data_IF_401228264698
#
_entry.id   IF_401228264698
#
_cell.length_a   1.000
_cell.length_b   1.000
_cell.length_c   1.000
_cell.angle_alpha   90.00
_cell.angle_beta   90.00
_cell.angle_gamma   90.00
#
_symmetry.space_group_name_H-M   'P 1'
#
loop_
_entity.id
_entity.type
_entity.pdbx_description
1 polymer ?
#
# COMPACT_ATOMS: atom_id res chain seq x y z
N UNK A 1 -6.09 9.76 15.22
CA UNK A 1 -6.71 9.32 14.45
C UNK A 1 -6.05 8.99 13.02
N UNK A 2 -6.64 7.81 12.46
CA UNK A 2 -5.51 7.39 11.13
C UNK A 2 -6.69 8.41 9.54
N UNK A 3 -5.53 8.72 8.89
CA UNK A 3 -5.98 9.57 7.69
C UNK A 3 -6.85 9.24 7.23
N UNK A 4 -7.20 7.37 7.39
CA UNK A 4 -8.22 6.68 6.45
C UNK A 4 -9.78 6.69 7.52
N UNK A 5 -9.57 7.65 8.55
CA UNK A 5 -11.01 7.68 9.39
C UNK A 5 -11.73 8.76 8.74
N UNK A 6 -11.13 9.56 7.70
CA UNK A 6 -11.65 10.78 7.43
C UNK A 6 -12.64 9.92 5.67
N UNK A 7 -11.82 8.82 5.32
CA UNK A 7 -12.65 8.31 4.43
C UNK A 7 -13.35 7.21 4.43
N UNK A 8 -13.29 6.17 5.57
CA UNK A 8 -13.45 5.41 5.66
C UNK A 8 -13.52 4.53 6.71
N UNK A 9 -14.21 5.57 8.01
CA UNK A 9 -14.10 5.16 9.11
C UNK A 9 -15.40 3.80 9.32
N UNK A 10 -16.12 3.38 8.82
CA UNK A 10 -17.04 1.93 9.04
C UNK A 10 -16.06 1.22 7.84
N UNK A 11 -15.53 -0.39 8.57
CA UNK A 11 -15.31 -1.06 7.42
C UNK A 11 -15.35 -2.52 7.67
N UNK A 12 -15.32 -3.74 6.93
CA UNK A 12 -15.49 -4.99 7.26
C UNK A 12 -14.13 -5.76 7.38
N UNK A 13 -12.84 -4.69 6.91
CA UNK A 13 -11.69 -5.17 6.93
C UNK A 13 -10.75 -4.59 7.29
N UNK A 14 -9.64 -4.81 8.19
CA UNK A 14 -8.57 -3.95 8.22
C UNK A 14 -7.30 -4.60 8.28
N UNK A 15 -6.45 -4.32 7.64
CA UNK A 15 -4.95 -5.03 7.75
C UNK A 15 -3.77 -4.30 7.58
N UNK A 16 -3.35 -4.03 8.38
CA UNK A 16 -2.08 -3.05 8.44
C UNK A 16 -0.72 -4.02 9.08
N UNK A 17 0.18 -3.38 8.55
CA UNK A 17 1.79 -3.62 8.31
C UNK A 17 2.24 -2.69 8.74
N UNK A 18 3.54 -2.88 9.27
CA UNK A 18 4.58 -1.58 9.56
C UNK A 18 6.14 -2.36 10.05
N UNK A 19 6.89 -1.26 9.62
CA UNK A 19 8.65 -1.60 10.42
C UNK A 19 8.81 0.06 10.98
N UNK A 20 9.94 -0.48 11.39
CA UNK A 20 10.58 0.91 11.77
C UNK A 20 11.95 1.16 10.58
N UNK A 21 12.35 2.22 10.17
CA UNK A 21 13.33 2.87 9.60
C UNK A 21 14.22 3.87 9.72
N UNK A 22 15.54 3.82 9.61
CA UNK A 22 16.43 4.99 10.00
C UNK A 22 16.44 5.54 9.16
N UNK A 23 15.15 6.55 8.59
CA UNK A 23 14.88 7.69 7.62
C UNK A 23 13.96 8.70 8.32
N UNK A 24 14.49 10.01 8.48
CA UNK A 24 13.26 11.17 8.58
C UNK A 24 11.97 10.52 7.78
N UNK A 25 10.74 10.56 8.25
CA UNK A 25 8.99 10.65 7.55
C UNK A 25 9.06 10.49 6.01
N UNK A 26 9.54 11.78 5.63
CA UNK A 26 9.77 11.84 4.20
C UNK A 26 10.36 11.16 3.59
N UNK A 27 11.48 10.98 3.91
CA UNK A 27 12.55 10.02 3.44
C UNK A 27 11.75 8.80 2.66
N UNK A 28 11.32 8.01 4.02
CA UNK A 28 10.82 6.67 4.18
C UNK A 28 9.79 6.51 3.67
N UNK A 29 8.64 7.61 3.21
CA UNK A 29 7.63 7.63 2.44
C UNK A 29 7.79 7.71 0.85
N UNK A 30 9.23 8.57 0.44
CA UNK A 30 9.59 8.46 -0.89
C UNK A 30 9.89 7.17 -1.44
N UNK A 31 10.93 6.95 -0.18
CA UNK A 31 11.36 5.49 -0.57
C UNK A 31 10.14 4.30 -0.83
N UNK A 32 8.96 4.19 -0.27
CA UNK A 32 8.38 2.82 -0.52
C UNK A 32 7.16 3.12 -1.69
N UNK A 33 7.42 4.53 -1.80
CA UNK A 33 6.30 4.97 -3.28
C UNK A 33 7.39 5.08 -4.51
N UNK A 34 8.72 5.32 -4.52
CA UNK A 34 9.65 5.33 -5.06
C UNK A 34 9.98 3.70 -5.50
N UNK A 35 9.81 2.29 -4.85
CA UNK A 35 10.12 1.33 -4.72
C UNK A 35 9.23 0.48 -5.99
N UNK A 36 9.82 -0.31 -6.78
CA UNK A 36 9.27 -1.20 -8.13
C UNK A 36 7.96 -1.86 -7.37
N UNK A 37 6.54 -1.59 -7.88
CA UNK A 37 5.74 -2.35 -7.14
C UNK A 37 6.15 -4.15 -7.51
N UNK A 38 6.16 -4.71 -8.45
CA UNK A 38 7.21 -5.69 -7.74
C UNK A 38 8.53 -5.77 -7.72
N UNK A 39 9.09 -5.26 -6.71
CA UNK A 39 10.22 -5.37 -5.85
C UNK A 39 11.00 -7.21 -5.93
N UNK A 40 10.18 -8.16 -6.38
CA UNK A 40 11.05 -8.95 -6.36
C UNK A 40 10.03 -9.85 -7.01
N UNK A 41 10.44 -11.32 -7.51
CA UNK A 41 10.01 -12.06 -8.79
C UNK A 41 8.83 -12.78 -7.81
N UNK A 42 8.55 -12.57 -6.59
CA UNK A 42 7.43 -13.46 -6.09
C UNK A 42 6.22 -12.62 -6.04
N UNK A 43 6.61 -11.15 -5.89
CA UNK A 43 5.51 -9.96 -5.82
C UNK A 43 5.01 -9.97 -7.30
N UNK A 44 5.83 -10.05 -8.31
CA UNK A 44 5.41 -9.80 -9.79
C UNK A 44 4.63 -10.76 -9.82
N UNK A 45 4.81 -12.29 -9.56
CA UNK A 45 3.95 -13.31 -9.72
C UNK A 45 2.33 -13.00 -9.27
N UNK A 46 2.45 -12.75 -7.83
CA UNK A 46 0.82 -12.54 -7.56
C UNK A 46 0.54 -11.61 -8.04
N UNK A 47 1.18 -10.50 -7.90
CA UNK A 47 0.49 -9.24 -9.10
C UNK A 47 -0.43 -9.55 -10.71
N UNK A 48 0.70 -10.53 -11.55
CA UNK A 48 0.14 -10.52 -12.61
C UNK A 48 -0.35 -11.72 -12.25
N UNK A 49 -1.05 -12.44 -11.48
CA UNK A 49 -2.15 -13.71 -10.89
C UNK A 49 -3.18 -12.73 -10.29
N UNK A 50 -3.31 -11.06 -10.29
CA UNK A 50 -4.21 -10.72 -9.80
C UNK A 50 -4.85 -9.92 -11.56
N UNK A 51 -3.72 -9.82 -12.59
CA UNK A 51 -4.18 -9.13 -13.71
C UNK A 51 -3.64 -7.87 -13.72
N UNK A 52 -2.68 -7.63 -12.50
CA UNK A 52 -2.22 -5.65 -12.38
C UNK A 52 -0.94 -6.26 -13.35
N UNK A 53 -1.15 -4.93 -14.21
CA UNK A 53 0.28 -5.18 -14.97
C UNK A 53 1.19 -3.18 -14.60
N UNK A 54 2.44 -3.40 -15.02
CA UNK A 54 3.08 -2.28 -14.42
C UNK A 54 4.32 -3.09 -13.09
N UNK A 55 4.33 -3.81 -13.18
CA UNK A 55 4.80 -4.18 -11.54
C UNK A 55 6.50 -3.79 -11.77
N UNK A 56 7.13 -3.14 -12.91
CA UNK A 56 8.40 -2.55 -12.84
C UNK A 56 8.38 -1.10 -12.30
N UNK A 57 7.03 -0.64 -12.59
CA UNK A 57 6.30 0.89 -11.81
C UNK A 57 7.08 0.97 -10.81
N UNK A 58 7.23 2.39 -10.20
CA UNK A 58 7.05 2.71 -9.02
C UNK A 58 5.67 2.51 -8.23
N UNK A 59 5.79 2.24 -7.09
CA UNK A 59 5.05 1.74 -6.32
C UNK A 59 3.51 2.75 -6.63
N UNK A 60 3.82 4.11 -6.05
CA UNK A 60 2.75 5.39 -6.44
C UNK A 60 2.00 5.19 -7.58
N UNK A 61 3.14 4.86 -8.92
CA UNK A 61 2.89 5.38 -10.50
C UNK A 61 1.40 4.44 -10.78
N UNK A 62 1.98 2.74 -9.96
CA UNK A 62 1.61 1.63 -10.12
C UNK A 62 0.03 1.95 -9.70
N UNK A 63 0.00 1.98 -8.65
CA UNK A 63 -1.34 2.35 -7.82
C UNK A 63 -2.32 3.18 -8.59
N UNK A 64 -2.19 4.28 -8.99
CA UNK A 64 -2.46 5.22 -9.92
C UNK A 64 -3.01 4.63 -11.52
N UNK A 65 -2.13 4.22 -12.04
CA UNK A 65 -2.54 3.16 -13.17
C UNK A 65 -3.43 2.30 -12.91
N UNK A 66 -3.46 1.68 -12.12
CA UNK A 66 -4.39 0.69 -11.81
C UNK A 66 -5.86 0.70 -11.14
N UNK A 67 -6.06 1.96 -11.45
CA UNK A 67 -7.10 3.05 -11.55
C UNK A 67 -7.86 2.91 -9.99
N UNK A 68 -6.87 3.33 -8.72
CA UNK A 68 -6.81 3.92 -7.48
C UNK A 68 -6.82 5.80 -7.90
N UNK A 69 -7.72 6.57 -7.23
CA UNK A 69 -8.03 7.73 -6.76
C UNK A 69 -6.84 8.26 -5.36
N UNK A 70 -6.17 9.07 -5.91
CA UNK A 70 -5.33 9.69 -5.17
C UNK A 70 -6.28 10.54 -4.02
N UNK A 71 -6.23 10.25 -2.78
CA UNK A 71 -7.31 10.86 -1.86
C UNK A 71 -6.54 11.70 -0.75
N UNK A 72 -5.62 11.22 -0.66
CA UNK A 72 -4.19 12.52 0.21
C UNK A 72 -2.97 12.03 -0.45
N UNK A 73 -2.04 13.02 -0.82
CA UNK A 73 -0.85 12.97 -0.70
C UNK A 73 -0.31 14.14 -0.04
N UNK A 74 0.92 13.66 0.99
CA UNK A 74 1.42 14.51 1.76
C UNK A 74 2.67 14.24 1.73
N UNK A 75 3.59 14.95 2.22
CA UNK A 75 4.99 14.48 1.96
C UNK A 75 5.57 12.83 3.09
N UNK A 76 4.70 12.84 4.06
CA UNK A 76 4.61 11.99 5.03
C UNK A 76 3.32 10.56 5.00
N UNK A 77 2.61 11.42 4.07
CA UNK A 77 0.87 10.64 3.98
C UNK A 77 0.59 10.00 2.74
N UNK A 78 0.32 9.32 1.75
CA UNK A 78 -0.28 8.98 0.79
C UNK A 78 -1.34 7.36 0.73
N UNK A 79 -2.74 8.14 0.48
CA UNK A 79 -3.94 7.77 0.58
C UNK A 79 -4.42 6.96 -0.73
N UNK A 80 -5.35 6.34 -1.20
CA UNK A 80 -5.46 5.75 -2.66
C UNK A 80 -6.89 5.01 -2.05
N UNK A 81 -8.07 4.79 -2.86
CA UNK A 81 -9.30 4.49 -2.56
C UNK A 81 -9.30 3.86 -4.01
N UNK A 82 -10.08 3.20 -3.88
CA UNK A 82 -11.12 2.51 -5.63
C UNK A 82 -12.38 1.95 -5.11
N UNK A 83 -13.46 1.77 -5.83
CA UNK A 83 -14.44 1.21 -5.69
C UNK A 83 -14.66 -0.08 -6.44
N UNK A 84 -15.16 -1.17 -6.62
CA UNK A 84 -15.38 -2.39 -7.76
C UNK A 84 -15.52 -3.92 -6.77
N UNK A 85 -15.40 -4.39 -7.76
CA UNK A 85 -15.21 -6.16 -7.42
C UNK A 85 -14.18 -6.50 -8.00
N UNK A 86 -12.81 -6.74 -6.85
CA UNK A 86 -11.61 -7.49 -6.96
C UNK A 86 -11.96 -9.15 -7.35
N UNK A 87 -13.15 -9.38 -7.00
CA UNK A 87 -13.62 -10.98 -7.47
C UNK A 87 -13.74 -11.56 -8.84
N UNK A 88 -13.89 -10.49 -9.47
CA UNK A 88 -14.58 -10.59 -11.08
C UNK A 88 -13.29 -9.96 -12.10
N UNK A 89 -12.98 -10.71 -13.01
CA UNK A 89 -11.96 -10.62 -14.11
C UNK A 89 -11.93 -9.75 -14.90
N UNK A 90 -13.28 -8.79 -14.67
CA UNK A 90 -13.55 -7.54 -15.39
C UNK A 90 -13.19 -5.78 -14.64
N UNK A 91 -13.08 -6.50 -12.82
CA UNK A 91 -12.95 -5.44 -12.06
C UNK A 91 -14.41 -4.41 -11.85
N UNK A 92 -14.60 -3.87 -12.55
CA UNK A 92 -15.59 -2.75 -13.14
C UNK A 92 -15.46 -2.06 -12.10
N UNK A 93 -13.90 -1.48 -11.53
CA UNK A 93 -13.49 -0.75 -11.05
C UNK A 93 -14.02 0.76 -11.52
N UNK A 94 -14.09 1.51 -10.47
CA UNK A 94 -14.77 2.57 -10.29
C UNK A 94 -14.39 3.79 -9.28
N UNK A 95 -14.48 5.42 -9.42
CA UNK A 95 -14.04 5.94 -7.99
C UNK A 95 -14.40 5.77 -6.72
N UNK A 96 -13.80 6.00 -5.90
CA UNK A 96 -13.79 5.56 -4.28
C UNK A 96 -15.22 5.68 -4.17
N UNK A 97 -15.48 7.32 -4.33
CA UNK A 97 -16.97 7.41 -3.75
C UNK A 97 -18.04 6.92 -4.51
N UNK A 98 -18.13 6.35 -5.90
CA UNK A 98 -19.41 5.87 -6.21
C UNK A 98 -19.08 4.39 -6.34
N UNK A 99 -19.22 3.98 -5.01
CA UNK A 99 -19.33 2.67 -4.56
C UNK A 99 -21.02 2.41 -5.02
N UNK A 100 -21.24 1.22 -5.73
CA UNK A 100 -22.74 0.22 -6.33
C UNK A 100 -23.29 -0.63 -5.61
N UNK A 101 -24.37 -1.31 -5.78
CA UNK A 101 -24.56 -2.44 -5.15
C UNK A 101 -23.79 -3.67 -5.70
N UNK A 102 -23.43 -4.34 -4.53
CA UNK A 102 -22.63 -5.48 -5.15
C UNK A 102 -21.17 -5.63 -5.07
N UNK A 103 -20.51 -4.15 -4.63
CA UNK A 103 -19.18 -4.06 -4.78
C UNK A 103 -18.76 -3.34 -3.73
N UNK A 104 -17.08 -3.33 -3.58
CA UNK A 104 -16.59 -2.83 -2.16
C UNK A 104 -16.19 -1.77 -2.27
N UNK A 105 -15.63 -0.71 -1.32
CA UNK A 105 -14.84 0.25 -1.62
C UNK A 105 -13.54 -0.18 -0.65
N UNK A 106 -12.15 0.26 -1.34
CA UNK A 106 -10.95 -0.58 -1.08
C UNK A 106 -10.46 0.76 -1.07
N UNK A 107 -9.68 0.81 0.30
CA UNK A 107 -8.90 1.88 1.03
C UNK A 107 -7.96 1.59 1.27
N UNK A 108 -6.68 2.56 0.75
CA UNK A 108 -5.54 1.83 1.23
C UNK A 108 -3.99 3.31 1.87
N UNK A 109 -3.08 3.39 2.79
CA UNK A 109 -2.29 3.84 3.00
C UNK A 109 -1.00 3.46 2.83
N UNK A 110 0.10 4.43 2.67
CA UNK A 110 1.15 4.08 2.91
C UNK A 110 1.82 5.56 3.66
N UNK A 111 2.09 5.35 4.78
CA UNK A 111 2.25 6.54 5.83
C UNK A 111 3.44 6.72 7.10
N UNK A 112 4.48 7.31 7.20
CA UNK A 112 5.34 7.40 8.15
C UNK A 112 5.27 8.50 8.97
N UNK A 113 5.60 8.03 10.37
CA UNK A 113 5.32 8.88 11.68
C UNK A 113 6.95 8.91 12.54
N UNK A 114 6.74 9.85 12.73
CA UNK A 114 8.41 10.57 13.29
C UNK A 114 8.93 9.40 14.70
N UNK A 115 9.39 9.15 14.66
CA UNK A 115 10.26 8.33 15.92
C UNK A 115 11.76 8.95 16.08
N UNK A 116 11.92 9.10 17.73
CA UNK A 116 13.13 9.79 17.55
C UNK A 116 14.36 9.01 17.07
N UNK A 117 15.33 9.75 17.05
CA UNK A 117 16.49 10.17 16.33
C UNK A 117 16.94 10.10 14.81
N UNK A 118 15.62 10.69 14.16
CA UNK A 118 15.29 10.56 13.16
C UNK A 118 15.03 9.52 12.34
N UNK A 119 14.72 8.46 12.88
CA UNK A 119 13.50 7.16 12.45
C UNK A 119 12.89 7.89 12.53
N UNK A 120 11.96 6.66 11.66
CA UNK A 120 9.90 6.80 11.62
C UNK A 120 9.83 5.46 11.37
N UNK A 121 8.47 5.55 11.86
CA UNK A 121 7.52 4.27 11.74
C UNK A 121 7.37 4.00 10.02
N UNK A 122 7.21 3.19 9.32
CA UNK A 122 6.66 3.36 8.02
C UNK A 122 5.79 2.26 8.16
N UNK A 123 4.68 2.59 7.97
CA UNK A 123 3.29 1.48 7.62
C UNK A 123 2.42 1.62 6.74
N UNK A 124 1.93 0.54 6.27
CA UNK A 124 0.46 0.57 5.16
C UNK A 124 -0.76 -0.37 5.87
N UNK A 125 -2.05 0.85 6.10
CA UNK A 125 -3.34 -0.07 6.41
C UNK A 125 -3.95 0.15 5.12
N UNK A 126 -4.77 -0.89 5.10
CA UNK A 126 -5.76 -1.38 4.02
C UNK A 126 -7.09 -1.77 4.76
N UNK A 127 -7.95 -0.97 4.51
CA UNK A 127 -9.56 -1.10 4.88
C UNK A 127 -10.43 -0.97 3.33
N UNK A 128 -11.35 -2.36 3.98
CA UNK A 128 -12.16 -2.62 2.97
C UNK A 128 -13.89 -2.80 3.23
N UNK A 129 -14.42 -1.78 3.07
CA UNK A 129 -16.26 -1.58 3.21
C UNK A 129 -17.26 -2.05 2.00
N UNK A 130 -17.99 -3.11 2.11
CA UNK A 130 -18.76 -3.60 1.21
C UNK A 130 -20.30 -2.15 1.13
N UNK A 131 -20.75 -2.33 -0.31
CA UNK A 131 -21.59 -1.88 -0.50
C UNK A 131 -22.92 -2.00 0.01
N UNK A 132 -23.05 -3.49 0.97
CA UNK A 132 -24.21 -4.25 0.37
C UNK A 132 -23.84 -5.52 1.19
N UNK A 133 -24.90 -6.64 1.40
CA UNK A 133 -24.68 -7.68 1.98
C UNK A 133 -24.12 -9.09 0.86
N UNK A 134 -24.59 -8.49 -0.35
CA UNK A 134 -24.18 -9.36 -1.20
C UNK A 134 -21.98 -9.10 -1.82
N UNK A 135 -22.08 -7.92 -1.97
CA UNK A 135 -20.72 -7.61 -2.11
C UNK A 135 -19.82 -8.07 -0.69
N UNK A 136 -20.61 -8.03 0.34
CA UNK A 136 -19.87 -8.38 1.61
C UNK A 136 -19.33 -9.78 1.66
N UNK A 137 -20.73 -10.73 1.09
CA UNK A 137 -19.97 -12.04 1.20
C UNK A 137 -19.67 -12.58 0.15
N UNK A 138 -19.33 -11.91 -1.27
CA UNK A 138 -18.20 -11.88 -1.89
C UNK A 138 -16.94 -11.82 -2.07
N UNK A 139 -16.57 -10.87 -0.90
CA UNK A 139 -16.11 -10.15 -0.69
C UNK A 139 -14.68 -10.68 0.22
N UNK A 140 -15.69 -11.71 1.13
CA UNK A 140 -14.97 -12.36 2.06
C UNK A 140 -14.82 -13.73 1.38
N UNK A 141 -15.16 -14.17 0.69
CA UNK A 141 -14.66 -15.54 0.12
C UNK A 141 -13.58 -15.05 -0.48
N UNK A 142 -13.41 -14.43 -0.65
CA UNK A 142 -12.02 -14.26 -1.24
C UNK A 142 -11.16 -13.31 -0.81
N UNK A 143 -11.28 -12.97 -0.12
CA UNK A 143 -10.17 -12.45 0.94
C UNK A 143 -10.25 -13.72 1.54
N UNK A 144 -10.37 -14.95 2.08
CA UNK A 144 -9.68 -15.47 2.88
C UNK A 144 -8.68 -16.12 2.09
N UNK A 145 -8.51 -16.53 0.82
CA UNK A 145 -7.83 -16.62 -0.11
C UNK A 145 -6.30 -16.01 -0.65
N UNK A 146 -7.16 -14.31 -0.95
CA UNK A 146 -6.23 -13.14 -1.45
C UNK A 146 -5.94 -12.60 -0.36
N UNK A 147 -6.13 -12.42 0.97
CA UNK A 147 -5.67 -11.70 2.08
C UNK A 147 -4.14 -11.34 2.04
N UNK A 148 -4.11 -12.97 2.57
CA UNK A 148 -2.91 -13.53 3.10
C UNK A 148 -1.83 -13.20 2.04
N UNK A 149 -1.74 -12.92 0.70
CA UNK A 149 -1.26 -12.60 -0.38
C UNK A 149 -1.14 -11.36 -0.65
N UNK A 150 -2.02 -10.69 -0.55
CA UNK A 150 -2.22 -9.45 -0.15
C UNK A 150 -1.12 -8.95 1.14
N UNK A 151 -1.45 -9.56 2.14
CA UNK A 151 -0.36 -8.97 3.14
C UNK A 151 1.00 -9.70 3.00
N UNK A 152 0.85 -10.18 2.77
CA UNK A 152 2.71 -10.61 1.87
C UNK A 152 3.21 -9.52 0.88
N UNK A 153 2.81 -9.31 -0.18
CA UNK A 153 2.99 -8.32 -1.04
C UNK A 153 3.22 -6.79 0.24
N UNK A 154 2.52 -6.29 0.65
CA UNK A 154 2.54 -5.06 1.63
C UNK A 154 3.83 -4.73 2.18
N UNK A 155 3.79 -6.27 2.99
CA UNK A 155 4.75 -6.38 4.01
C UNK A 155 6.36 -6.68 3.23
N UNK A 156 6.50 -6.89 1.61
CA UNK A 156 7.42 -7.01 1.00
C UNK A 156 7.64 -5.90 0.24
N UNK A 157 6.90 -4.62 -0.02
CA UNK A 157 7.15 -3.54 -0.13
C UNK A 157 7.98 -2.49 0.78
N UNK A 158 7.51 -2.56 2.24
CA UNK A 158 7.92 -1.94 3.03
C UNK A 158 9.44 -2.66 3.88
N UNK A 159 9.58 -3.87 3.32
CA UNK A 159 11.34 -4.88 3.80
C UNK A 159 12.04 -3.73 2.74
N UNK A 160 11.56 -3.97 1.32
CA UNK A 160 12.13 -3.04 -0.17
C UNK A 160 12.55 -1.98 0.55
N UNK A 161 11.60 -1.14 0.69
CA UNK A 161 12.40 0.23 1.26
C UNK A 161 12.80 0.43 2.44
N UNK A 162 12.77 -0.57 3.23
CA UNK A 162 13.93 -0.34 4.04
C UNK A 162 15.18 -1.46 3.96
N UNK A 163 15.57 -1.82 2.97
CA UNK A 163 16.42 -2.40 2.06
C UNK A 163 17.31 -1.56 1.37
N UNK A 164 16.15 -0.24 0.96
CA UNK A 164 17.05 1.17 -0.09
C UNK A 164 17.56 2.05 0.67
N UNK A 165 16.51 2.29 1.76
CA UNK A 165 17.14 2.75 3.10
C UNK A 165 18.30 3.01 3.61
N UNK A 166 18.46 1.30 3.93
CA UNK A 166 19.52 0.99 4.35
C UNK A 166 20.99 1.18 3.78
N UNK A 167 20.86 0.99 2.43
CA UNK A 167 21.59 1.41 1.26
C UNK A 167 22.42 2.61 1.08
N UNK A 168 20.73 3.85 1.09
CA UNK A 168 21.50 4.62 0.87
C UNK A 168 22.29 5.41 2.11
N UNK A 169 21.95 5.17 3.34
CA UNK A 169 22.61 5.46 4.64
C UNK A 169 23.87 5.13 4.75
N UNK A 170 24.43 3.80 4.15
CA UNK A 170 25.78 3.41 4.33
C UNK A 170 26.67 4.47 3.14
N UNK A 171 25.92 4.56 2.27
CA UNK A 171 26.71 5.38 1.43
C UNK A 171 27.10 6.59 1.35
N UNK A 172 26.86 6.71 2.76
CA UNK A 172 26.86 8.64 3.44
C UNK A 172 27.37 8.36 4.42
N UNK A 173 27.74 7.48 5.26
CA UNK A 173 28.48 7.21 6.14
C UNK A 173 29.94 7.77 6.00
N UNK A 174 30.46 8.33 6.54
CA UNK A 174 31.93 9.00 6.22
C UNK A 174 32.56 7.75 6.20
N UNK A 175 33.64 7.49 5.22
CA UNK A 175 35.11 7.02 5.20
C UNK A 175 35.62 7.18 6.03
N UNK A 176 35.66 6.65 7.42
CA UNK A 176 36.55 6.53 8.24
C UNK A 176 38.01 7.00 8.05
N UNK A 177 38.46 8.57 7.94
CA UNK A 177 40.04 8.84 7.87
C UNK A 177 40.72 7.70 9.05
N UNK A 178 41.19 6.76 8.85
CA UNK A 178 42.15 6.53 10.14
C UNK A 178 43.35 6.08 8.72
N UNK A 179 44.07 6.89 8.25
CA UNK A 179 45.49 7.01 9.11
C UNK A 179 46.62 6.04 8.76
#
# INVERSE_FOLDING_TARGET
MSALDAWLPEFDVRRRHELEVAAPPERALAAVLGTPAGCDRLTRVLLSLRGMRGASLPLERFLVDSGFDVLERTPTTFVVGVSGRPWRPSGRLAPFTQARPGTVQMLADLRAEPLSRGRSRLSTETRVAAADEDGRRAFRRYWRVVGPLSALIRRRWLAAAARSIAAANRSVAPVSADR
#
